data_IF_796033465991
#
_entry.id   IF_796033465991
#
_cell.length_a   1.000
_cell.length_b   1.000
_cell.length_c   1.000
_cell.angle_alpha   90.00
_cell.angle_beta   90.00
_cell.angle_gamma   90.00
#
_symmetry.space_group_name_H-M   'P 1'
#
loop_
_entity.id
_entity.type
_entity.pdbx_description
1 polymer ?
#
# COMPACT_ATOMS: atom_id res chain seq x y z
N UNK A 1 -32.25 11.67 -54.32
CA UNK A 1 -31.82 10.85 -54.02
C UNK A 1 -30.55 10.52 -53.55
N UNK A 2 -30.75 10.35 -51.93
CA UNK A 2 -29.30 10.73 -51.72
C UNK A 2 -28.97 9.20 -50.99
N UNK A 3 -27.45 8.66 -51.22
CA UNK A 3 -26.75 7.86 -50.37
C UNK A 3 -25.25 7.89 -50.38
N UNK A 4 -25.06 8.64 -49.02
CA UNK A 4 -23.22 8.89 -48.98
C UNK A 4 -23.04 7.66 -47.50
N UNK A 5 -22.63 6.47 -47.99
CA UNK A 5 -22.22 5.12 -47.30
C UNK A 5 -21.41 5.60 -46.57
N UNK A 6 -21.06 5.57 -45.05
CA UNK A 6 -20.81 5.96 -43.74
C UNK A 6 -19.44 4.76 -43.87
N UNK A 7 -18.15 5.58 -43.80
CA UNK A 7 -17.13 5.10 -43.91
C UNK A 7 -16.47 4.65 -42.23
N UNK A 8 -17.70 5.04 -41.53
CA UNK A 8 -17.27 5.40 -40.13
C UNK A 8 -17.37 4.07 -39.44
N UNK A 9 -18.00 3.09 -39.88
CA UNK A 9 -18.52 1.55 -39.03
C UNK A 9 -17.07 0.73 -39.20
N UNK A 10 -16.46 0.36 -40.41
CA UNK A 10 -15.14 -0.44 -40.39
C UNK A 10 -14.52 -0.37 -39.40
N UNK A 11 -13.68 0.80 -38.92
CA UNK A 11 -12.37 0.89 -37.83
C UNK A 11 -12.65 1.01 -36.91
N UNK A 12 -14.20 1.06 -35.72
CA UNK A 12 -14.68 1.03 -35.22
C UNK A 12 -14.70 -0.45 -34.62
N UNK A 13 -14.92 -1.80 -35.15
CA UNK A 13 -15.17 -3.25 -35.84
C UNK A 13 -14.03 -3.63 -35.26
N UNK A 14 -13.05 -3.46 -36.17
CA UNK A 14 -11.30 -3.55 -36.02
C UNK A 14 -10.71 -3.42 -34.68
N UNK A 15 -10.95 -2.14 -34.37
CA UNK A 15 -10.11 -1.93 -33.05
C UNK A 15 -11.38 -2.36 -31.73
N UNK A 16 -12.20 -3.03 -31.78
CA UNK A 16 -12.69 -3.95 -30.43
C UNK A 16 -12.42 -5.36 -30.62
N UNK A 17 -12.02 -5.79 -32.29
CA UNK A 17 -11.07 -7.03 -32.54
C UNK A 17 -9.94 -7.18 -31.76
N UNK A 18 -9.53 -5.96 -32.49
CA UNK A 18 -7.85 -6.19 -31.82
C UNK A 18 -7.70 -6.09 -30.07
N UNK A 19 -8.69 -5.42 -29.46
CA UNK A 19 -8.97 -5.35 -27.54
C UNK A 19 -9.25 -7.04 -27.30
N UNK A 20 -10.00 -7.66 -27.99
CA UNK A 20 -10.94 -8.71 -27.81
C UNK A 20 -9.25 -10.23 -27.53
N UNK A 21 -8.50 -9.78 -29.00
CA UNK A 21 -7.50 -10.68 -28.63
C UNK A 21 -6.78 -9.69 -28.16
N UNK A 22 -6.25 -9.26 -27.90
CA UNK A 22 -5.39 -9.03 -26.70
C UNK A 22 -5.46 -8.75 -25.22
N UNK A 23 -6.85 -9.08 -24.97
CA UNK A 23 -7.66 -9.65 -23.62
C UNK A 23 -7.36 -11.37 -23.29
N UNK A 24 -7.17 -11.77 -24.53
CA UNK A 24 -7.17 -13.13 -24.99
C UNK A 24 -5.76 -13.64 -24.88
N UNK A 25 -5.00 -13.06 -24.92
CA UNK A 25 -3.09 -12.90 -24.81
C UNK A 25 -2.44 -12.59 -23.74
N UNK A 26 -3.31 -11.57 -22.51
CA UNK A 26 -3.10 -11.02 -21.37
C UNK A 26 -3.05 -12.23 -20.32
N UNK A 27 -1.72 -13.00 -20.11
CA UNK A 27 -2.13 -13.83 -19.03
C UNK A 27 -2.60 -13.27 -17.75
N UNK A 28 -3.51 -13.85 -17.69
CA UNK A 28 -4.46 -13.36 -16.06
C UNK A 28 -4.03 -13.78 -15.49
N UNK A 29 -2.90 -13.07 -14.87
CA UNK A 29 -2.29 -13.49 -13.36
C UNK A 29 -3.90 -13.62 -12.23
N UNK A 30 -3.87 -15.01 -12.19
CA UNK A 30 -4.82 -15.40 -10.93
C UNK A 30 -4.60 -14.83 -10.12
N UNK A 31 -5.82 -14.19 -9.36
CA UNK A 31 -5.85 -13.23 -8.55
C UNK A 31 -5.06 -14.26 -7.25
N UNK A 32 -5.91 -15.30 -7.31
CA UNK A 32 -5.47 -16.52 -6.26
C UNK A 32 -3.69 -17.30 -5.96
N UNK A 33 -3.26 -16.63 -7.74
CA UNK A 33 -1.45 -16.80 -7.48
C UNK A 33 -0.98 -15.38 -7.25
N UNK A 34 -1.15 -13.80 -7.27
CA UNK A 34 -0.92 -12.93 -6.55
C UNK A 34 -1.44 -12.88 -4.73
N UNK A 35 -2.45 -13.81 -4.68
CA UNK A 35 -2.63 -13.85 -3.59
C UNK A 35 -1.51 -14.88 -2.86
N UNK A 36 -1.68 -15.94 -3.23
CA UNK A 36 -0.36 -16.86 -2.60
C UNK A 36 0.71 -16.76 -3.26
N UNK A 37 1.27 -15.97 -3.87
CA UNK A 37 2.45 -15.24 -3.74
C UNK A 37 2.65 -13.76 -2.60
N UNK A 38 1.77 -12.92 -2.15
CA UNK A 38 1.59 -11.90 -1.69
C UNK A 38 1.44 -12.95 -0.06
N UNK A 39 1.04 -13.74 0.06
CA UNK A 39 0.81 -14.72 1.45
C UNK A 39 2.06 -15.26 1.69
N UNK A 40 3.09 -15.95 0.57
CA UNK A 40 4.11 -16.70 0.60
C UNK A 40 5.03 -15.19 0.76
N UNK A 41 5.02 -14.17 0.75
CA UNK A 41 5.93 -12.94 1.15
C UNK A 41 5.22 -12.42 3.12
N UNK A 42 4.09 -12.82 3.44
CA UNK A 42 4.19 -12.62 4.51
C UNK A 42 4.40 -13.66 5.61
N UNK A 43 5.32 -14.16 5.15
CA UNK A 43 5.56 -14.43 6.67
C UNK A 43 5.45 -13.09 7.75
N UNK A 44 4.09 -12.84 8.17
CA UNK A 44 3.89 -11.73 8.59
C UNK A 44 5.01 -12.57 10.60
N UNK A 45 5.45 -10.87 10.98
CA UNK A 45 5.54 -11.09 12.66
C UNK A 45 4.53 -11.82 13.09
N UNK A 46 3.90 -13.41 13.20
CA UNK A 46 2.62 -14.04 13.43
C UNK A 46 2.19 -13.66 14.32
N UNK A 47 2.63 -13.13 15.38
CA UNK A 47 2.02 -12.58 16.72
C UNK A 47 1.92 -11.40 17.31
N UNK A 48 1.69 -10.40 16.29
CA UNK A 48 1.35 -9.44 16.65
C UNK A 48 -0.13 -8.78 17.17
N UNK A 49 -0.76 -9.89 17.66
CA UNK A 49 -2.00 -9.46 18.71
C UNK A 49 -1.61 -9.81 19.88
N UNK A 50 -0.63 -10.68 20.56
CA UNK A 50 -0.18 -10.59 21.61
C UNK A 50 1.21 -11.21 21.41
N UNK A 51 2.07 -9.97 21.63
CA UNK A 51 3.40 -9.87 21.85
C UNK A 51 4.58 -10.00 20.96
N UNK A 52 5.70 -8.62 20.65
CA UNK A 52 6.90 -9.06 20.07
C UNK A 52 7.38 -10.13 19.45
N UNK A 53 8.70 -9.95 18.53
CA UNK A 53 9.44 -10.13 18.45
C UNK A 53 10.52 -9.45 17.63
N UNK A 54 11.43 -9.24 18.52
CA UNK A 54 12.81 -9.13 17.63
C UNK A 54 13.47 -8.07 16.81
N UNK A 55 12.52 -7.12 16.38
CA UNK A 55 12.71 -6.00 15.70
C UNK A 55 14.84 -5.47 16.08
N UNK A 56 15.73 -5.46 15.11
CA UNK A 56 16.95 -5.73 15.39
C UNK A 56 16.85 -3.66 15.04
N UNK A 57 16.31 -2.85 14.64
CA UNK A 57 16.28 -1.63 14.23
C UNK A 57 17.05 -1.13 13.08
N UNK A 58 17.26 -2.10 12.52
CA UNK A 58 18.16 -1.64 10.87
C UNK A 58 17.07 -0.98 9.90
N UNK A 59 17.99 0.05 8.89
CA UNK A 59 17.27 0.59 7.82
C UNK A 59 16.99 -0.63 7.08
N UNK A 60 17.73 -1.66 7.30
CA UNK A 60 17.27 -2.65 6.11
C UNK A 60 15.69 -3.33 6.55
N UNK A 61 15.51 -3.65 7.79
CA UNK A 61 14.32 -3.88 8.14
C UNK A 61 12.87 -2.87 8.08
N UNK A 62 13.46 -1.34 8.47
CA UNK A 62 12.79 -0.50 8.05
C UNK A 62 11.79 -0.46 6.50
N UNK A 63 13.19 -0.46 6.15
CA UNK A 63 13.02 -0.29 4.09
C UNK A 63 12.11 -1.48 3.93
N UNK A 64 12.25 -2.81 4.15
CA UNK A 64 11.64 -4.31 3.69
C UNK A 64 9.99 -3.98 4.27
N UNK A 65 9.76 -3.42 5.49
CA UNK A 65 8.49 -3.16 6.09
C UNK A 65 7.99 -2.20 5.65
N UNK A 66 8.22 -0.87 5.14
CA UNK A 66 7.86 0.08 4.36
C UNK A 66 7.51 -0.85 2.88
N UNK A 67 8.45 -1.29 2.18
CA UNK A 67 8.04 -1.83 1.07
C UNK A 67 7.08 -3.23 1.12
N UNK A 68 6.33 -3.46 1.73
CA UNK A 68 5.31 -4.79 2.08
C UNK A 68 4.07 -3.48 2.58
N UNK A 69 4.29 -2.66 3.27
CA UNK A 69 3.11 -1.90 3.45
C UNK A 69 2.85 -0.84 2.02
N UNK A 70 3.23 -0.33 1.72
CA UNK A 70 3.11 0.10 0.03
C UNK A 70 2.10 -0.67 -0.83
N UNK A 71 3.16 -1.83 -1.15
CA UNK A 71 2.49 -3.45 -2.05
C UNK A 71 1.12 -3.25 -1.62
N UNK A 72 1.00 -3.93 0.04
CA UNK A 72 -0.32 -4.03 0.62
C UNK A 72 -1.30 -2.82 -0.17
N UNK A 73 -0.47 -1.99 0.41
CA UNK A 73 -1.96 -0.50 -0.09
C UNK A 73 -2.13 -0.77 -1.65
N UNK A 74 -1.19 -0.52 -2.53
CA UNK A 74 -1.41 -0.14 -4.09
C UNK A 74 -2.47 -1.27 -4.12
N UNK A 75 -1.95 -2.83 -3.55
CA UNK A 75 -2.94 -3.93 -4.14
C UNK A 75 -4.63 -3.30 -3.87
N UNK A 76 -4.56 -3.12 -2.14
CA UNK A 76 -6.07 -2.91 -1.59
C UNK A 76 -6.45 -1.69 -2.47
N UNK A 77 -6.01 -0.56 -2.94
CA UNK A 77 -6.65 0.04 -3.53
C UNK A 77 -6.66 -0.09 -5.15
N UNK A 78 -6.26 -0.71 -5.67
CA UNK A 78 -7.04 -1.76 -6.75
C UNK A 78 -7.84 -2.26 -6.99
N UNK A 79 -8.15 -3.14 -5.78
CA UNK A 79 -9.47 -3.63 -5.15
C UNK A 79 -10.49 -3.09 -4.92
N UNK A 80 -10.02 -2.23 -4.30
CA UNK A 80 -11.42 -0.84 -4.47
C UNK A 80 -11.96 -0.01 -5.57
N UNK A 81 -10.78 -0.15 -6.42
CA UNK A 81 -10.84 0.64 -7.80
C UNK A 81 -11.96 -0.13 -8.90
N UNK A 82 -11.77 -1.51 -8.08
CA UNK A 82 -12.68 -2.72 -9.30
C UNK A 82 -14.16 -2.74 -8.31
N UNK A 83 -14.06 -3.00 -7.08
CA UNK A 83 -15.55 -3.23 -6.14
C UNK A 83 -15.13 -2.19 -4.69
N UNK A 84 -15.67 -1.03 -4.58
CA UNK A 84 -15.90 -0.60 -3.46
C UNK A 84 -15.99 -1.31 -2.36
N UNK A 85 -17.14 -2.55 -2.27
CA UNK A 85 -17.26 -3.74 -1.23
C UNK A 85 -16.40 -4.91 -1.17
N UNK A 86 -15.34 -4.98 -2.22
CA UNK A 86 -14.65 -5.78 -2.01
C UNK A 86 -14.39 -6.26 -0.80
N UNK A 87 -14.29 -7.64 -0.01
CA UNK A 87 -13.76 -8.63 0.88
C UNK A 87 -12.73 -8.46 0.99
N UNK A 88 -11.90 -8.85 0.01
CA UNK A 88 -10.42 -8.98 -0.20
C UNK A 88 -10.18 -7.53 -0.02
N UNK A 89 -10.08 -6.38 -0.09
CA UNK A 89 -9.81 -5.18 0.12
C UNK A 89 -9.90 -4.50 1.39
N UNK A 90 -11.19 -5.38 1.86
CA UNK A 90 -11.16 -5.24 3.29
C UNK A 90 -10.60 -6.03 4.75
N UNK A 91 -10.18 -7.17 4.06
CA UNK A 91 -8.93 -7.78 4.34
C UNK A 91 -7.19 -6.87 4.68
N UNK A 92 -7.01 -6.86 2.93
CA UNK A 92 -6.26 -6.23 3.19
C UNK A 92 -5.97 -4.95 4.08
N UNK A 93 -7.05 -4.02 4.33
CA UNK A 93 -7.24 -2.61 4.92
C UNK A 93 -6.77 -3.15 6.11
N UNK A 94 -7.55 -4.59 7.19
CA UNK A 94 -7.19 -4.49 8.64
C UNK A 94 -5.69 -5.26 8.57
N UNK A 95 -5.17 -5.89 7.63
CA UNK A 95 -3.45 -5.91 7.57
C UNK A 95 -2.53 -4.88 6.88
N UNK A 96 -3.36 -3.84 6.19
CA UNK A 96 -2.82 -2.91 6.84
C UNK A 96 -2.88 -2.03 8.31
N UNK A 97 -3.74 -2.01 8.96
CA UNK A 97 -3.71 -1.48 10.14
C UNK A 97 -2.77 -2.11 10.89
N UNK A 98 -2.87 -3.22 10.68
CA UNK A 98 -1.69 -4.46 11.82
C UNK A 98 0.08 -3.64 11.29
N UNK A 99 -0.12 -3.95 9.89
CA UNK A 99 1.34 -3.56 9.55
C UNK A 99 1.82 -2.29 9.88
N UNK A 100 0.64 -0.86 10.21
CA UNK A 100 1.39 0.57 10.72
C UNK A 100 1.84 0.49 12.50
N UNK A 101 1.15 -0.60 13.32
CA UNK A 101 1.92 -0.95 14.64
C UNK A 101 3.09 -2.00 14.57
N UNK A 102 3.45 -2.36 13.58
CA UNK A 102 5.03 -2.96 12.78
C UNK A 102 5.64 -1.99 12.70
N UNK A 103 5.42 -0.74 11.98
CA UNK A 103 6.32 0.30 11.35
C UNK A 103 6.51 0.88 12.62
N UNK A 104 5.59 1.47 13.24
CA UNK A 104 5.92 2.03 15.03
C UNK A 104 6.69 1.91 15.73
N UNK A 105 6.83 0.09 15.71
CA UNK A 105 7.29 -0.38 16.77
C UNK A 105 8.97 -0.53 15.62
N UNK A 106 9.48 -0.38 14.50
CA UNK A 106 10.31 -0.76 14.05
C UNK A 106 11.15 0.84 14.11
N UNK A 107 10.24 1.84 13.90
CA UNK A 107 10.77 2.97 14.32
C UNK A 107 11.57 3.25 15.30
N UNK A 108 10.40 2.92 16.12
CA UNK A 108 11.13 3.12 18.07
C UNK A 108 12.31 2.20 18.34
N UNK A 109 12.61 0.68 17.14
CA UNK A 109 13.70 0.37 18.09
C UNK A 109 14.25 0.90 17.17
N UNK A 110 14.68 1.41 15.66
CA UNK A 110 15.90 2.27 15.07
C UNK A 110 16.08 3.40 16.00
N UNK A 111 15.28 3.83 16.43
CA UNK A 111 15.42 5.37 17.39
C UNK A 111 16.66 5.15 18.58
N UNK A 112 16.38 4.02 19.20
CA UNK A 112 16.84 3.68 20.60
C UNK A 112 18.02 3.37 20.45
N UNK A 113 18.19 2.27 18.71
CA UNK A 113 19.61 1.99 18.34
C UNK A 113 20.79 2.84 18.12
N UNK A 114 20.12 4.11 17.51
CA UNK A 114 20.66 5.24 16.78
C UNK A 114 20.76 6.38 18.25
N UNK A 115 20.30 6.06 19.23
CA UNK A 115 19.97 7.15 20.27
C UNK A 115 19.33 8.47 20.26
N UNK A 116 18.70 7.88 19.52
CA UNK A 116 17.37 9.53 18.96
C UNK A 116 16.70 9.48 19.87
N UNK A 117 15.89 8.48 21.39
CA UNK A 117 15.68 8.87 22.34
C UNK A 117 14.07 8.31 21.58
N UNK A 118 13.38 7.73 22.41
CA UNK A 118 12.17 6.47 22.30
C UNK A 118 10.99 6.87 21.33
N UNK A 119 11.04 8.55 20.47
CA UNK A 119 9.67 8.98 20.00
C UNK A 119 11.03 9.76 19.05
N UNK A 120 11.91 9.50 18.70
CA UNK A 120 13.22 10.80 17.90
C UNK A 120 13.27 11.87 18.11
N UNK A 121 13.04 12.33 19.60
CA UNK A 121 13.18 13.21 20.29
C UNK A 121 14.73 14.27 19.74
N UNK A 122 16.00 13.33 19.63
CA UNK A 122 17.25 13.51 19.18
C UNK A 122 17.33 13.99 17.42
N UNK A 123 16.55 12.90 16.92
CA UNK A 123 16.59 12.56 14.98
C UNK A 123 16.11 13.43 14.62
N UNK A 124 16.32 13.74 13.47
CA UNK A 124 16.19 14.41 12.61
C UNK A 124 14.89 14.55 11.88
N UNK A 125 14.22 16.59 12.44
CA UNK A 125 13.37 16.19 12.44
C UNK A 125 12.14 16.19 11.75
N UNK A 126 12.62 16.44 9.76
CA UNK A 126 11.92 16.01 8.69
C UNK A 126 11.56 14.54 8.91
N UNK A 127 11.91 13.19 9.15
CA UNK A 127 12.49 11.89 8.63
C UNK A 127 11.60 11.50 10.54
N UNK A 128 11.72 12.37 11.51
CA UNK A 128 10.67 11.89 12.37
C UNK A 128 9.73 12.17 12.65
N UNK A 129 8.91 13.47 12.30
CA UNK A 129 7.75 13.99 11.46
C UNK A 129 6.96 13.28 10.52
N UNK A 130 7.66 13.19 9.47
CA UNK A 130 6.91 12.79 7.77
C UNK A 130 7.28 11.40 7.87
N UNK A 131 8.15 11.15 8.61
CA UNK A 131 8.37 9.21 8.72
C UNK A 131 7.20 8.50 9.88
N UNK A 132 7.61 8.99 11.17
CA UNK A 132 7.14 8.20 12.15
C UNK A 132 5.57 8.98 12.62
N UNK A 133 5.71 9.70 12.88
CA UNK A 133 4.70 10.85 13.37
C UNK A 133 3.32 10.93 12.86
N UNK A 134 3.71 10.48 11.17
CA UNK A 134 2.03 10.33 10.51
C UNK A 134 1.71 8.68 10.48
N UNK A 135 2.63 8.02 11.19
CA UNK A 135 1.71 6.56 11.70
C UNK A 135 0.46 5.86 12.14
N UNK A 136 0.46 7.20 12.73
CA UNK A 136 -1.36 6.88 13.73
C UNK A 136 -2.27 7.64 13.01
N UNK A 137 -1.93 8.26 12.26
CA UNK A 137 -2.76 9.05 11.09
C UNK A 137 -3.25 8.89 10.18
N UNK A 138 -2.46 7.65 9.21
CA UNK A 138 -2.43 6.66 8.39
C UNK A 138 -3.57 5.24 8.56
N UNK A 139 -2.79 5.38 9.83
CA UNK A 139 -3.81 4.21 11.08
C UNK A 139 -5.42 4.16 11.03
N UNK A 140 -5.83 5.88 11.66
CA UNK A 140 -6.95 5.97 11.80
C UNK A 140 -7.61 6.09 10.63
N UNK A 141 -7.55 6.71 9.31
CA UNK A 141 -7.97 6.60 8.36
C UNK A 141 -8.18 5.26 7.57
N UNK A 142 -7.44 4.01 7.39
CA UNK A 142 -7.59 3.05 7.56
C UNK A 142 -8.25 2.46 8.07
N UNK A 143 -8.78 2.73 9.74
CA UNK A 143 -10.03 2.08 10.40
C UNK A 143 -11.33 2.90 9.72
N UNK A 144 -11.04 3.77 9.22
CA UNK A 144 -12.29 4.82 9.13
C UNK A 144 -12.83 4.20 8.29
N UNK A 145 -12.14 3.42 7.04
CA UNK A 145 -12.53 3.02 5.57
C UNK A 145 -12.35 1.32 6.01
N UNK A 146 -12.58 0.77 6.76
CA UNK A 146 -13.05 -0.65 6.96
C UNK A 146 -14.25 -0.44 7.73
N UNK A 147 -14.57 1.26 8.30
CA UNK A 147 -16.04 0.76 8.52
C UNK A 147 -17.31 1.42 7.25
N UNK A 148 -16.77 1.09 6.30
CA UNK A 148 -17.55 0.95 5.25
C UNK A 148 -18.19 1.87 4.25
N UNK A 149 -17.90 3.41 4.56
CA UNK A 149 -18.11 4.77 3.88
C UNK A 149 -17.76 4.89 2.22
N UNK A 150 -19.02 5.47 1.67
CA UNK A 150 -18.72 5.78 0.56
C UNK A 150 -17.83 6.59 0.02
N UNK A 151 -17.62 7.55 0.54
CA UNK A 151 -16.13 8.17 0.45
C UNK A 151 -14.99 8.04 0.69
N UNK A 152 -14.76 6.49 0.76
CA UNK A 152 -13.00 6.31 1.29
C UNK A 152 -12.28 5.87 0.64
N UNK A 153 -12.43 5.66 -0.75
CA UNK A 153 -11.59 5.64 -1.81
C UNK A 153 -11.05 6.31 -2.24
N UNK A 154 -11.53 8.02 -2.44
CA UNK A 154 -11.24 9.60 -2.81
C UNK A 154 -10.53 9.89 -1.06
N UNK A 155 -10.65 9.42 -0.11
CA UNK A 155 -9.94 9.70 1.06
C UNK A 155 -8.68 8.85 0.79
N UNK A 156 -8.61 7.63 0.48
CA UNK A 156 -7.45 7.12 0.41
C UNK A 156 -6.64 7.59 -0.25
N UNK A 157 -7.22 8.04 -1.46
CA UNK A 157 -6.01 8.60 -2.50
C UNK A 157 -5.42 10.02 -2.23
N UNK A 158 -6.39 10.77 -1.60
CA UNK A 158 -6.05 12.32 -1.28
C UNK A 158 -5.29 12.26 -0.36
N UNK A 159 -5.28 11.55 0.77
CA UNK A 159 -5.13 11.72 1.99
C UNK A 159 -4.06 10.47 2.57
N UNK A 160 -4.55 9.13 1.92
CA UNK A 160 -3.51 7.97 2.87
C UNK A 160 -2.48 8.03 2.13
N UNK A 161 -2.67 8.27 0.53
CA UNK A 161 -1.19 7.62 -0.01
C UNK A 161 -0.53 8.40 -0.47
N UNK A 162 -0.34 10.08 -0.23
CA UNK A 162 0.73 11.32 0.20
C UNK A 162 1.88 10.78 1.77
N UNK A 163 0.37 10.68 2.03
CA UNK A 163 1.10 10.41 3.59
C UNK A 163 2.22 8.82 3.75
N UNK A 164 1.46 7.83 3.54
CA UNK A 164 2.29 6.56 2.62
C UNK A 164 3.96 6.86 2.42
N UNK A 165 3.61 7.41 0.76
CA UNK A 165 4.54 7.97 0.15
C UNK A 165 5.69 8.87 0.30
N UNK A 166 5.27 9.73 1.33
CA UNK A 166 6.43 10.38 2.28
C UNK A 166 6.90 9.57 3.48
N UNK A 167 6.15 8.93 4.23
CA UNK A 167 6.73 7.78 4.89
C UNK A 167 8.07 7.06 4.26
N UNK A 168 7.67 6.38 2.84
CA UNK A 168 8.72 6.25 2.15
C UNK A 168 9.90 6.65 1.82
N UNK A 169 9.63 8.20 1.39
CA UNK A 169 10.63 8.86 1.01
C UNK A 169 11.54 9.02 1.99
N UNK A 170 11.17 9.44 3.33
CA UNK A 170 12.12 9.43 4.61
C UNK A 170 12.70 8.24 4.79
N UNK A 171 12.54 6.79 4.43
CA UNK A 171 13.36 5.71 4.89
C UNK A 171 14.00 5.60 3.61
N UNK A 172 13.68 5.49 2.35
CA UNK A 172 14.77 5.98 1.33
C UNK A 172 16.06 6.84 2.01
N UNK A 173 15.56 7.81 1.87
CA UNK A 173 17.04 8.87 2.76
C UNK A 173 17.83 8.79 3.75
N UNK A 174 17.40 7.70 4.71
CA UNK A 174 17.87 7.25 5.56
C UNK A 174 18.75 5.92 5.29
N UNK A 175 18.32 5.27 4.02
CA UNK A 175 19.19 4.14 2.94
C UNK A 175 20.01 4.90 2.13
N UNK A 176 20.03 5.92 2.16
CA UNK A 176 20.98 6.61 0.65
C UNK A 176 21.94 8.08 1.88
N UNK A 177 22.07 7.99 2.95
CA UNK A 177 22.52 8.56 3.99
C UNK A 177 23.55 7.70 5.04
N UNK A 178 23.80 6.13 4.39
CA UNK A 178 24.86 5.35 5.04
C UNK A 178 25.47 4.33 4.04
#
# INVERSE_FOLDING_TARGET
MGVRGSKIGRTRAEKAHVKNELAKKTPQVNINTQFQKGYKLIKPCENAVEGYNDCKGTIAELWKEAKQFLFMFKNMMKFLNDDDNCPLAKEWCMNLVKTTHTLENMWRAFFKKNEWGENGEKGLQHIVNDGFRNIPAIRNDLLKIHGGNGRTQKMLEKRVEPLIAEHFRCIEMLVNSH
#
